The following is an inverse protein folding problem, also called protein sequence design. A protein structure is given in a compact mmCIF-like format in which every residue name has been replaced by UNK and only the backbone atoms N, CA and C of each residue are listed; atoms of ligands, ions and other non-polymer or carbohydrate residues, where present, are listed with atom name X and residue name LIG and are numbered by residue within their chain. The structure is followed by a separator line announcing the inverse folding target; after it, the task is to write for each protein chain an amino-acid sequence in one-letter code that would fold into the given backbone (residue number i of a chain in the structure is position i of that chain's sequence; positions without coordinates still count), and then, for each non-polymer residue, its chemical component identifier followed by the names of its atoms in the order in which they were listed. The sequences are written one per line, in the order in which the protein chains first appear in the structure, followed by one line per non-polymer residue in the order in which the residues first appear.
data_IF_306090184694
#
_entry.id   IF_306090184694
#
_cell.length_a   1.000
_cell.length_b   1.000
_cell.length_c   1.000
_cell.angle_alpha   90.00
_cell.angle_beta   90.00
_cell.angle_gamma   90.00
#
_symmetry.space_group_name_H-M   'P 1'
#
loop_
_entity.id
_entity.type
_entity.pdbx_description
1 polymer ?
#
# COMPACT_ATOMS: atom_id res chain seq x y z
N UNK A 1 13.91 20.93 -1.62
CA UNK A 1 13.23 21.19 -0.94
C UNK A 1 13.11 19.88 0.34
N UNK A 2 13.48 19.62 1.12
CA UNK A 2 13.30 18.51 1.89
C UNK A 2 12.01 18.47 2.72
N UNK A 3 11.45 19.36 2.91
CA UNK A 3 10.43 20.42 3.95
C UNK A 3 9.06 19.99 2.91
N UNK A 4 9.12 20.01 1.67
CA UNK A 4 7.90 20.21 0.70
C UNK A 4 7.76 18.46 0.29
N UNK A 5 8.93 18.05 0.16
CA UNK A 5 9.03 16.46 0.10
C UNK A 5 7.85 15.59 1.44
N UNK A 6 8.44 15.92 2.71
CA UNK A 6 7.84 15.69 3.94
C UNK A 6 6.94 15.83 4.01
N UNK A 7 6.28 16.98 3.60
CA UNK A 7 4.68 17.62 4.20
C UNK A 7 3.63 16.69 2.52
N UNK A 8 4.69 16.63 1.20
CA UNK A 8 3.87 15.29 0.09
C UNK A 8 3.68 14.27 0.66
N UNK A 9 4.89 13.52 1.01
CA UNK A 9 4.14 12.23 2.02
C UNK A 9 3.72 12.49 2.84
N UNK A 10 3.60 12.92 3.81
CA UNK A 10 2.48 13.10 4.66
C UNK A 10 1.14 13.36 4.18
N UNK A 11 1.02 13.99 3.01
CA UNK A 11 -0.42 14.09 2.53
C UNK A 11 -1.00 12.63 1.57
N UNK A 12 0.16 12.18 1.27
CA UNK A 12 0.36 11.04 0.42
C UNK A 12 -0.70 10.01 1.49
N UNK A 13 0.22 9.82 2.63
CA UNK A 13 0.06 8.83 3.47
C UNK A 13 -1.66 8.81 3.73
N UNK A 14 -2.42 10.04 4.20
CA UNK A 14 -3.72 10.16 4.19
C UNK A 14 -4.54 9.83 3.11
N UNK A 15 -4.06 9.94 1.84
CA UNK A 15 -4.62 9.91 0.43
C UNK A 15 -4.91 8.29 0.21
N UNK A 16 -3.64 7.90 0.88
CA UNK A 16 -3.87 5.97 0.37
C UNK A 16 -5.12 5.24 0.00
N UNK A 17 -5.40 5.30 1.28
CA UNK A 17 -6.97 4.57 1.40
C UNK A 17 -8.29 5.02 0.23
N UNK A 18 -7.80 6.21 -0.72
CA UNK A 18 -8.83 6.28 -1.53
C UNK A 18 -8.41 6.22 -2.70
N UNK A 19 -7.18 6.04 -2.87
CA UNK A 19 -6.33 5.59 -4.34
C UNK A 19 -6.93 4.20 -5.05
N UNK A 20 -7.00 4.22 -5.96
CA UNK A 20 -6.91 2.93 -6.56
C UNK A 20 -5.60 1.88 -7.01
N UNK A 21 -6.08 0.32 -7.19
CA UNK A 21 -4.96 -0.26 -6.83
C UNK A 21 -3.87 -0.10 -7.95
N UNK A 22 -4.12 0.85 -9.50
CA UNK A 22 -3.77 1.01 -10.19
C UNK A 22 -2.51 2.01 -9.88
N UNK A 23 -3.40 3.29 -9.30
CA UNK A 23 -2.23 4.36 -8.53
C UNK A 23 -1.38 4.09 -7.14
N UNK A 24 -2.20 3.05 -6.56
CA UNK A 24 -0.88 2.61 -5.45
C UNK A 24 0.25 1.34 -6.14
N UNK A 25 -0.23 1.32 -7.38
CA UNK A 25 1.34 0.22 -8.22
C UNK A 25 2.10 1.05 -8.49
N UNK A 26 1.88 2.23 -9.23
CA UNK A 26 2.35 3.78 -9.80
C UNK A 26 3.52 3.98 -8.58
N UNK A 27 2.84 4.51 -7.96
CA UNK A 27 2.93 5.12 -5.59
C UNK A 27 5.01 4.05 -5.65
N UNK A 28 4.29 2.56 -5.66
CA UNK A 28 5.17 2.17 -4.96
C UNK A 28 6.33 1.21 -5.89
N UNK A 29 6.51 1.93 -7.44
CA UNK A 29 7.50 1.57 -8.38
C UNK A 29 8.23 2.83 -8.10
N UNK A 30 7.80 4.17 -7.74
CA UNK A 30 8.91 5.11 -7.80
C UNK A 30 9.19 5.75 -6.00
N UNK A 31 8.43 4.95 -5.07
CA UNK A 31 9.34 4.92 -3.52
C UNK A 31 10.18 5.11 -3.53
N UNK A 32 10.69 6.07 -2.98
CA UNK A 32 12.06 5.80 -2.47
C UNK A 32 12.65 5.91 -0.82
N UNK A 33 13.03 5.08 -0.24
CA UNK A 33 13.64 5.75 1.09
C UNK A 33 14.83 6.71 1.12
N UNK A 34 14.87 7.75 1.03
CA UNK A 34 16.05 9.05 1.13
C UNK A 34 15.76 9.86 1.48
N UNK A 35 16.67 10.52 1.95
CA UNK A 35 16.89 12.18 2.53
C UNK A 35 16.43 12.28 3.91
N UNK A 36 16.30 12.97 4.54
CA UNK A 36 15.75 13.48 6.28
C UNK A 36 15.41 12.24 6.96
N UNK A 37 15.50 12.03 8.42
CA UNK A 37 14.84 11.08 8.88
C UNK A 37 13.32 11.36 8.53
N UNK A 38 12.83 12.64 9.11
CA UNK A 38 11.21 12.41 8.75
C UNK A 38 10.60 12.23 7.39
N UNK A 39 11.49 12.16 6.34
CA UNK A 39 11.01 12.05 5.10
C UNK A 39 11.05 10.26 4.75
N UNK A 40 12.23 9.89 5.57
CA UNK A 40 12.59 8.27 5.74
C UNK A 40 11.61 7.89 6.26
N UNK A 41 11.17 8.05 7.33
CA UNK A 41 10.10 7.88 8.29
C UNK A 41 8.36 7.35 7.60
N UNK A 42 8.18 8.71 7.07
CA UNK A 42 6.98 8.80 6.07
C UNK A 42 6.79 7.87 4.80
N UNK A 43 8.29 7.75 4.32
CA UNK A 43 8.29 6.73 3.38
C UNK A 43 8.26 5.27 3.71
N UNK A 44 8.75 4.85 5.20
CA UNK A 44 8.65 4.05 5.33
C UNK A 44 6.88 3.42 6.24
N UNK A 45 6.11 4.73 6.52
CA UNK A 45 4.64 4.04 6.90
C UNK A 45 4.37 3.93 5.77
N UNK A 46 4.63 4.73 4.46
CA UNK A 46 3.60 4.43 3.39
C UNK A 46 3.56 3.16 3.37
N UNK A 47 5.15 2.70 3.17
CA UNK A 47 5.71 0.83 2.63
C UNK A 47 4.78 -0.13 3.72
N UNK A 48 4.97 0.36 4.79
CA UNK A 48 4.06 -0.51 5.94
C UNK A 48 2.50 -1.20 5.30
N UNK A 49 1.46 0.56 5.11
CA UNK A 49 0.38 0.54 4.40
C UNK A 49 0.46 -0.29 3.05
N UNK A 50 0.88 -0.22 2.57
CA UNK A 50 0.96 -0.57 1.19
C UNK A 50 1.28 -2.01 1.30
N UNK A 51 1.90 -3.19 2.09
CA UNK A 51 2.31 -4.15 2.08
C UNK A 51 0.74 -4.80 2.93
N UNK A 52 0.56 -3.79 3.88
CA UNK A 52 -0.66 -4.80 4.79
C UNK A 52 -1.86 -4.64 3.59
N UNK A 53 -2.30 -3.56 2.83
CA UNK A 53 -3.19 -3.56 1.78
C UNK A 53 -2.55 -4.93 0.96
N UNK A 54 -1.79 -5.02 -0.04
CA UNK A 54 -1.17 -6.09 -0.46
C UNK A 54 -1.67 -7.94 0.01
N UNK A 55 -1.29 -7.86 1.14
CA UNK A 55 -1.33 -8.86 1.74
C UNK A 55 -2.56 -9.50 2.76
N UNK A 56 -3.70 -8.10 2.67
CA UNK A 56 -5.36 -8.22 2.90
C UNK A 56 -5.99 -8.98 1.58
N UNK A 57 -5.25 -8.33 0.42
CA UNK A 57 -6.13 -8.51 -0.67
C UNK A 57 -5.72 -10.04 -1.08
N UNK A 58 -4.30 -10.39 -1.10
CA UNK A 58 -4.38 -11.94 -1.06
C UNK A 58 -4.76 -12.40 -0.59
N UNK A 59 -4.70 -12.00 0.51
CA UNK A 59 -5.40 -13.37 1.89
C UNK A 59 -7.01 -13.20 1.74
N UNK A 60 -7.79 -12.68 1.14
CA UNK A 60 -9.31 -12.29 0.49
C UNK A 60 -9.57 -12.97 -0.87
N UNK A 61 -8.81 -13.02 -1.83
CA UNK A 61 -8.86 -14.29 -2.78
C UNK A 61 -8.56 -15.23 -2.24
N UNK A 62 -7.91 -15.99 -1.61
CA UNK A 62 -7.07 -17.20 -0.59
C UNK A 62 -8.58 -17.82 -0.64
N UNK A 63 -9.44 -16.89 0.15
CA UNK A 63 -10.87 -17.48 0.90
C UNK A 63 -11.79 -17.90 -0.03
N UNK A 64 -11.89 -16.85 -1.46
CA UNK A 64 -13.15 -17.07 -1.85
C UNK A 64 -12.59 -18.51 -3.32
N UNK A 65 -11.60 -18.75 -3.20
CA UNK A 65 -11.10 -20.07 -4.26
C UNK A 65 -11.33 -21.24 -3.30
N UNK A 66 -12.39 -21.16 -2.54
CA UNK A 66 -12.60 -22.82 -1.46
C UNK A 66 -13.89 -22.93 -1.28
N UNK A 67 -14.58 -22.76 -2.52
CA UNK A 67 -15.95 -23.39 -1.93
C UNK A 67 -15.97 -25.29 -2.71
N UNK A 68 -16.42 -25.62 -1.60
CA UNK A 68 -16.32 -27.40 -1.90
C UNK A 68 -17.27 -27.24 -2.93
N UNK A 69 -17.14 -27.64 -4.08
CA UNK A 69 -18.05 -28.29 -4.74
C UNK A 69 -18.39 -29.61 -4.09
N UNK A 70 -19.62 -29.30 -3.30
CA UNK A 70 -20.93 -30.57 -2.84
C UNK A 70 -21.47 -30.71 -3.94
N UNK A 71 -20.63 -32.05 -4.90
CA UNK A 71 -21.83 -32.64 -5.99
C UNK A 71 -23.02 -34.10 -5.01
N UNK A 72 -23.80 -33.86 -5.18
CA UNK A 72 -24.28 -34.97 -4.36
C UNK A 72 -24.20 -36.15 -5.24
N UNK A 73 -24.43 -37.09 -4.49
CA UNK A 73 -24.13 -38.52 -4.77
C UNK A 73 -25.71 -39.26 -5.70
#
# INVERSE_FOLDING_TARGET
DFSIRCVALRLLHKLLPQLTHEQLFEIAQVLSVDGPNECQYWTLEISKWMYDYITQQITSEKSISSKPISEPF
#
